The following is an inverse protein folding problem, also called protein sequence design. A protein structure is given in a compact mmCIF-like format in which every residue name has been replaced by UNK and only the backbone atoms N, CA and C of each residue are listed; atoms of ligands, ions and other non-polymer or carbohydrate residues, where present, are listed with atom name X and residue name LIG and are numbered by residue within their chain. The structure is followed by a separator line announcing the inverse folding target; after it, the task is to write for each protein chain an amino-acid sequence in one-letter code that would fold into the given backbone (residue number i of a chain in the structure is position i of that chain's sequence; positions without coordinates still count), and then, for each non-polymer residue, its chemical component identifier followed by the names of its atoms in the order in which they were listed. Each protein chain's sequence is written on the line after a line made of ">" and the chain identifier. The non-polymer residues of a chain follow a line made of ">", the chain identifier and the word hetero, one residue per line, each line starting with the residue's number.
data_IF_463097870631
#
_entry.id   IF_463097870631
#
_cell.length_a   1.000
_cell.length_b   1.000
_cell.length_c   1.000
_cell.angle_alpha   90.00
_cell.angle_beta   90.00
_cell.angle_gamma   90.00
#
_symmetry.space_group_name_H-M   'P 1'
#
loop_
_entity.id
_entity.type
_entity.pdbx_description
1 polymer ?
#
# COMPACT_ATOMS: atom_id res chain seq x y z
N UNK A 1 -9.02 -30.31 -10.24
CA UNK A 1 -8.49 -29.34 -10.45
C UNK A 1 -9.51 -29.02 -9.43
N UNK A 2 -9.25 -28.27 -7.80
CA UNK A 2 -10.14 -27.61 -7.26
C UNK A 2 -10.18 -26.08 -7.22
N UNK A 3 -11.93 -25.50 -7.35
CA UNK A 3 -11.69 -24.30 -8.01
C UNK A 3 -11.73 -23.37 -6.87
N UNK A 4 -11.60 -23.58 -5.57
CA UNK A 4 -10.98 -22.62 -4.32
C UNK A 4 -9.93 -22.23 -4.47
N UNK A 5 -9.16 -23.20 -5.00
CA UNK A 5 -7.53 -22.87 -4.86
C UNK A 5 -7.43 -22.58 -6.18
N UNK A 6 -7.61 -22.46 -7.12
CA UNK A 6 -7.26 -21.81 -8.36
C UNK A 6 -7.68 -20.34 -8.21
N UNK A 7 -8.97 -19.64 -7.97
CA UNK A 7 -9.37 -18.29 -7.68
C UNK A 7 -8.09 -17.73 -6.50
N UNK A 8 -7.81 -18.12 -5.55
CA UNK A 8 -6.71 -17.17 -4.63
C UNK A 8 -5.67 -17.97 -5.60
N UNK A 9 -5.27 -18.60 -5.85
CA UNK A 9 -3.78 -18.69 -6.67
C UNK A 9 -3.77 -17.99 -8.28
N UNK A 10 -4.53 -17.84 -8.77
CA UNK A 10 -4.58 -16.79 -9.66
C UNK A 10 -4.79 -15.48 -9.26
N UNK A 11 -4.91 -14.86 -8.30
CA UNK A 11 -5.06 -13.98 -7.20
C UNK A 11 -6.54 -13.35 -7.95
N UNK A 12 -7.26 -13.52 -8.57
CA UNK A 12 -8.82 -13.23 -9.39
C UNK A 12 -9.66 -13.07 -8.14
N UNK A 13 -9.75 -14.10 -7.22
CA UNK A 13 -10.34 -13.46 -5.57
C UNK A 13 -9.88 -14.46 -4.35
N UNK A 14 -9.78 -13.90 -3.40
CA UNK A 14 -9.58 -15.16 -2.08
C UNK A 14 -8.36 -14.94 -1.81
N UNK A 15 -7.61 -14.46 -0.65
CA UNK A 15 -6.40 -14.74 0.21
C UNK A 15 -6.15 -15.74 0.93
N UNK A 16 -5.15 -16.44 1.10
CA UNK A 16 -4.01 -17.73 1.80
C UNK A 16 -4.96 -17.79 3.81
N UNK A 17 -5.03 -16.09 4.05
CA UNK A 17 -5.98 -15.84 5.28
C UNK A 17 -6.94 -16.22 5.00
N UNK A 18 -8.21 -15.60 4.14
CA UNK A 18 -9.22 -15.84 4.03
C UNK A 18 -9.92 -17.50 4.34
N UNK A 19 -8.73 -18.17 3.15
CA UNK A 19 -8.59 -19.66 3.08
C UNK A 19 -8.64 -20.42 4.25
N UNK A 20 -7.46 -19.77 5.46
CA UNK A 20 -7.13 -20.36 6.52
C UNK A 20 -8.21 -20.22 7.65
N UNK A 21 -9.24 -19.46 7.20
CA UNK A 21 -10.81 -19.05 8.05
C UNK A 21 -12.08 -20.23 7.78
N UNK A 22 -12.06 -20.65 6.17
CA UNK A 22 -12.88 -21.11 5.39
C UNK A 22 -12.39 -23.11 5.74
N UNK A 23 -11.23 -23.37 5.67
CA UNK A 23 -11.21 -24.66 6.61
C UNK A 23 -10.04 -25.03 7.36
N UNK A 24 -9.51 -23.82 7.95
CA UNK A 24 -8.51 -24.33 8.92
C UNK A 24 -8.96 -23.77 10.47
N UNK A 25 -8.65 -22.83 10.67
CA UNK A 25 -9.33 -22.15 11.58
C UNK A 25 -9.60 -20.76 11.71
N UNK A 26 -10.75 -20.17 12.38
CA UNK A 26 -11.00 -18.35 12.91
C UNK A 26 -9.81 -17.98 13.41
N UNK A 27 -9.22 -17.92 14.37
CA UNK A 27 -8.31 -17.79 15.17
C UNK A 27 -8.64 -16.83 16.34
N UNK A 28 -7.78 -16.05 17.01
CA UNK A 28 -7.63 -15.33 18.00
C UNK A 28 -8.71 -13.69 16.94
N UNK A 29 -9.12 -13.58 17.97
CA UNK A 29 -9.96 -12.30 17.76
C UNK A 29 -9.76 -10.97 18.42
N UNK A 30 -9.91 -9.66 18.02
CA UNK A 30 -9.72 -8.44 18.66
C UNK A 30 -11.16 -7.89 19.15
N UNK A 31 -10.75 -7.64 20.69
CA UNK A 31 -11.93 -6.96 21.47
C UNK A 31 -11.90 -5.28 20.68
N UNK A 32 -13.26 -4.74 20.74
CA UNK A 32 -13.55 -3.30 20.63
C UNK A 32 -12.33 -2.02 21.12
N UNK A 33 -11.58 -2.62 22.24
CA UNK A 33 -10.38 -1.58 22.65
C UNK A 33 -9.15 -1.99 22.08
N UNK A 34 -9.37 -3.19 21.09
CA UNK A 34 -8.29 -3.91 20.34
C UNK A 34 -7.82 -4.96 21.56
N UNK A 35 -7.36 -5.13 22.33
CA UNK A 35 -7.00 -6.10 22.93
C UNK A 35 -7.36 -7.69 22.71
N UNK A 36 -6.29 -8.51 22.13
CA UNK A 36 -6.71 -10.13 21.76
C UNK A 36 -7.36 -10.52 22.51
N UNK A 37 -8.43 -11.07 22.43
CA UNK A 37 -9.28 -12.12 23.59
C UNK A 37 -8.42 -13.34 23.16
N UNK A 38 -7.93 -13.88 24.64
CA UNK A 38 -7.07 -14.82 25.00
C UNK A 38 -7.87 -16.43 24.47
N UNK A 39 -9.00 -16.77 24.42
CA UNK A 39 -10.36 -17.43 23.47
C UNK A 39 -10.34 -17.51 22.37
N UNK A 40 -9.55 -18.45 21.72
CA UNK A 40 -9.41 -18.78 20.30
C UNK A 40 -11.06 -19.29 19.75
N UNK A 41 -11.29 -19.19 18.38
CA UNK A 41 -12.03 -19.77 17.53
C UNK A 41 -11.73 -20.72 16.91
N UNK A 42 -11.87 -22.01 17.04
CA UNK A 42 -11.24 -22.95 16.62
C UNK A 42 -11.81 -23.58 15.71
N UNK A 43 -12.96 -23.53 15.55
CA UNK A 43 -13.99 -23.81 14.42
C UNK A 43 -13.47 -23.15 13.20
N UNK A 44 -13.90 -23.30 12.03
CA UNK A 44 -13.34 -22.95 10.46
C UNK A 44 -15.27 -22.73 10.11
N UNK A 45 -15.22 -21.57 8.97
CA UNK A 45 -16.44 -21.50 8.57
C UNK A 45 -17.01 -23.06 7.92
N UNK A 46 -16.78 -23.98 7.65
CA UNK A 46 -16.93 -25.45 6.78
C UNK A 46 -17.47 -26.27 8.38
N UNK A 47 -17.33 -25.89 9.21
CA UNK A 47 -17.84 -26.80 10.90
C UNK A 47 -18.57 -25.92 11.29
N UNK A 48 -18.72 -24.52 11.23
CA UNK A 48 -19.68 -23.47 11.85
C UNK A 48 -19.31 -23.18 12.95
N UNK A 49 -19.83 -22.15 13.82
CA UNK A 49 -19.26 -21.48 14.64
C UNK A 49 -20.31 -21.72 15.79
N UNK A 50 -19.79 -21.75 17.61
CA UNK A 50 -20.44 -22.38 18.52
C UNK A 50 -21.60 -20.48 18.63
N UNK A 51 -22.34 -20.34 19.46
CA UNK A 51 -23.19 -18.99 19.91
C UNK A 51 -21.87 -17.80 20.36
N UNK A 52 -21.34 -18.51 21.39
CA UNK A 52 -19.96 -18.07 21.85
C UNK A 52 -19.28 -17.40 21.13
N UNK A 53 -18.68 -18.72 19.90
CA UNK A 53 -17.92 -18.02 18.89
C UNK A 53 -18.11 -17.09 18.18
N UNK A 54 -19.23 -17.33 17.50
CA UNK A 54 -20.14 -15.87 16.82
C UNK A 54 -20.20 -14.82 17.48
N UNK A 55 -20.46 -14.79 18.75
CA UNK A 55 -20.35 -13.62 19.40
C UNK A 55 -19.21 -12.92 19.45
N UNK A 56 -18.42 -13.64 20.16
CA UNK A 56 -16.94 -12.78 20.44
C UNK A 56 -16.42 -12.00 18.66
N UNK A 57 -16.99 -13.00 17.77
CA UNK A 57 -16.61 -12.54 16.15
C UNK A 57 -17.34 -11.62 15.43
N UNK A 58 -17.92 -11.23 16.48
CA UNK A 58 -18.89 -10.20 15.95
C UNK A 58 -18.38 -8.79 16.59
N UNK A 59 -17.52 -8.65 17.55
CA UNK A 59 -16.85 -7.07 18.13
C UNK A 59 -15.61 -6.90 16.98
N UNK A 60 -15.10 -7.71 16.46
CA UNK A 60 -13.86 -7.58 15.56
C UNK A 60 -15.02 -7.11 14.63
N UNK A 61 -15.76 -7.65 14.05
CA UNK A 61 -16.39 -7.16 12.90
C UNK A 61 -16.94 -6.03 12.92
N UNK A 62 -17.69 -5.47 13.69
CA UNK A 62 -18.79 -4.19 13.89
C UNK A 62 -17.26 -3.07 14.19
N UNK A 63 -16.18 -3.23 14.83
CA UNK A 63 -15.27 -2.00 15.28
C UNK A 63 -15.04 -2.44 13.36
N UNK A 64 -14.00 -3.57 12.97
CA UNK A 64 -13.80 -2.87 11.76
C UNK A 64 -14.70 -2.24 10.43
N UNK A 65 -15.95 -2.36 10.32
CA UNK A 65 -16.73 -1.50 9.81
C UNK A 65 -17.00 -0.34 10.17
N UNK A 66 -16.65 -0.22 11.25
CA UNK A 66 -17.12 1.15 12.08
C UNK A 66 -15.55 2.25 11.46
N UNK A 67 -14.44 1.14 11.65
CA UNK A 67 -13.10 2.23 11.81
C UNK A 67 -13.12 2.35 10.08
N UNK A 68 -13.69 1.26 9.00
CA UNK A 68 -13.78 1.57 7.72
C UNK A 68 -14.74 2.87 7.32
N UNK A 69 -16.10 2.90 7.53
CA UNK A 69 -16.79 4.00 7.61
C UNK A 69 -16.29 5.78 8.44
N UNK A 70 -15.40 5.29 9.24
CA UNK A 70 -14.82 6.85 10.15
C UNK A 70 -13.45 6.73 8.91
N UNK A 71 -12.68 5.99 8.69
CA UNK A 71 -11.84 6.29 7.71
C UNK A 71 -12.01 7.06 6.42
N UNK A 72 -13.11 6.57 5.80
CA UNK A 72 -13.96 7.23 4.38
C UNK A 72 -14.47 8.21 4.46
N UNK A 73 -14.66 8.63 5.80
CA UNK A 73 -14.66 10.13 6.48
C UNK A 73 -13.64 10.93 5.69
N UNK A 74 -12.55 10.73 6.43
CA UNK A 74 -11.24 10.84 6.76
C UNK A 74 -10.53 11.41 5.45
N UNK A 75 -10.16 10.32 5.06
CA UNK A 75 -10.02 10.10 3.68
C UNK A 75 -10.76 11.04 2.72
N UNK A 76 -11.99 11.20 2.41
CA UNK A 76 -12.86 12.05 2.06
C UNK A 76 -11.88 13.65 2.21
N UNK A 77 -12.04 14.01 3.31
CA UNK A 77 -12.00 15.20 3.77
C UNK A 77 -10.35 15.98 3.61
N UNK A 78 -9.74 14.76 3.45
CA UNK A 78 -7.60 14.99 3.39
C UNK A 78 -8.02 15.55 1.69
N UNK A 79 -8.47 14.69 0.87
CA UNK A 79 -8.38 14.84 -0.84
C UNK A 79 -9.12 16.14 -0.91
N UNK A 80 -10.41 16.69 0.09
CA UNK A 80 -10.81 17.88 -0.20
C UNK A 80 -9.63 19.25 -0.02
N UNK A 81 -9.24 18.74 0.99
CA UNK A 81 -8.09 19.83 1.61
C UNK A 81 -6.70 19.67 0.68
N UNK A 82 -6.67 19.15 0.10
CA UNK A 82 -5.07 18.73 -0.75
C UNK A 82 -5.69 19.54 -1.92
N UNK A 83 -6.77 19.22 -2.71
CA UNK A 83 -7.67 19.76 -3.59
C UNK A 83 -7.68 21.46 -3.45
N UNK A 84 -7.59 21.81 -2.40
CA UNK A 84 -8.46 23.27 -1.50
C UNK A 84 -6.94 24.30 -2.16
N UNK A 85 -5.40 23.32 -1.41
CA UNK A 85 -4.40 23.64 -1.62
C UNK A 85 -3.71 23.73 -2.91
N UNK A 86 -3.84 22.66 -3.42
CA UNK A 86 -2.97 22.46 -4.87
C UNK A 86 -3.89 22.89 -6.09
N UNK A 87 -5.48 23.35 -5.93
CA UNK A 87 -6.50 23.66 -7.30
C UNK A 87 -5.71 25.09 -8.25
N UNK A 88 -4.89 25.55 -7.68
CA UNK A 88 -4.17 26.75 -8.47
C UNK A 88 -2.79 26.22 -9.37
N UNK A 89 -2.17 25.19 -9.08
CA UNK A 89 -0.91 24.62 -9.49
C UNK A 89 -1.27 24.00 -10.71
N UNK A 90 -0.92 24.94 -11.68
CA UNK A 90 -0.96 24.30 -13.44
C UNK A 90 -0.03 24.69 -14.05
N UNK A 91 0.42 23.55 -15.02
CA UNK A 91 1.69 23.05 -16.27
C UNK A 91 1.18 24.16 -16.81
N UNK A 92 2.26 25.63 -17.03
CA UNK A 92 1.71 26.89 -18.21
C UNK A 92 3.34 26.94 -18.91
N UNK A 93 3.87 26.41 -18.72
CA UNK A 93 5.18 26.65 -19.45
C UNK A 93 5.95 25.27 -19.72
N UNK A 94 6.80 24.99 -21.08
CA UNK A 94 7.67 23.32 -21.69
C UNK A 94 8.56 23.35 -20.22
N UNK A 95 9.78 24.60 -19.94
CA UNK A 95 10.80 24.74 -19.06
C UNK A 95 10.52 26.71 -18.94
N UNK A 96 11.01 26.17 -17.67
CA UNK A 96 11.13 27.33 -16.70
C UNK A 96 12.39 28.00 -16.54
N UNK A 97 13.68 27.31 -17.25
CA UNK A 97 15.10 27.66 -17.24
C UNK A 97 15.38 27.71 -15.95
N UNK A 98 15.29 26.50 -15.05
CA UNK A 98 15.92 26.66 -13.73
C UNK A 98 17.30 25.56 -13.66
N UNK A 99 17.68 25.98 -12.85
CA UNK A 99 19.13 25.09 -12.71
C UNK A 99 19.05 24.47 -11.46
N UNK A 100 18.33 24.53 -10.49
CA UNK A 100 18.12 24.00 -9.57
C UNK A 100 16.87 22.35 -9.61
N UNK A 101 17.66 21.67 -9.14
CA UNK A 101 17.16 20.16 -8.89
C UNK A 101 16.98 19.48 -7.43
N UNK A 102 16.87 18.68 -7.62
CA UNK A 102 16.46 17.63 -6.12
C UNK A 102 17.45 16.38 -6.29
N UNK A 103 18.13 16.11 -5.65
CA UNK A 103 19.02 14.81 -5.47
C UNK A 103 18.40 13.65 -4.40
N UNK A 104 18.13 12.81 -5.99
CA UNK A 104 17.15 11.71 -5.84
C UNK A 104 18.17 10.48 -5.75
N UNK A 105 17.72 9.73 -4.36
CA UNK A 105 18.66 8.57 -3.86
C UNK A 105 17.56 7.19 -3.64
N UNK A 106 18.37 5.66 -3.89
CA UNK A 106 17.18 4.95 -3.37
C UNK A 106 16.41 4.86 -1.69
N UNK A 107 15.10 4.93 -0.94
CA UNK A 107 14.75 4.65 -0.32
C UNK A 107 14.96 3.45 0.59
N UNK A 108 16.15 3.74 1.13
CA UNK A 108 15.98 2.71 2.55
C UNK A 108 15.66 2.71 3.94
N UNK A 109 14.75 1.58 4.44
CA UNK A 109 14.75 1.25 5.68
C UNK A 109 15.64 0.19 6.31
N UNK A 110 16.62 1.03 6.90
CA UNK A 110 18.05 -0.01 6.74
C UNK A 110 18.78 -0.75 6.14
N UNK A 111 18.36 -2.28 6.17
CA UNK A 111 18.72 -2.74 4.88
C UNK A 111 18.46 -3.04 3.64
N UNK A 112 16.83 -2.77 3.77
CA UNK A 112 15.65 -2.80 2.88
C UNK A 112 15.47 -1.86 1.73
N UNK A 113 15.76 -2.07 0.51
CA UNK A 113 14.90 -0.86 -0.33
C UNK A 113 13.94 -1.39 -0.36
N UNK A 114 12.91 0.26 0.14
CA UNK A 114 11.85 0.16 -0.16
C UNK A 114 11.81 1.07 -1.67
N UNK A 115 12.00 1.40 -2.16
CA UNK A 115 12.10 2.19 -3.82
C UNK A 115 13.17 2.21 -4.47
N UNK A 116 13.51 1.46 -5.46
CA UNK A 116 14.59 1.55 -5.79
C UNK A 116 14.88 2.95 -6.84
N UNK A 117 16.06 3.39 -6.77
CA UNK A 117 16.75 4.33 -7.59
C UNK A 117 16.21 4.41 -9.05
N UNK A 118 15.76 3.34 -9.97
CA UNK A 118 15.28 3.79 -11.36
C UNK A 118 14.13 3.99 -10.95
N UNK A 119 13.14 3.22 -10.19
CA UNK A 119 11.63 3.75 -9.89
C UNK A 119 11.14 4.75 -9.74
N UNK A 120 11.99 5.56 -9.00
CA UNK A 120 12.19 7.32 -8.66
C UNK A 120 13.01 8.13 -9.46
N UNK A 121 13.41 7.71 -10.17
CA UNK A 121 13.82 8.36 -11.94
C UNK A 121 13.22 8.33 -12.92
N UNK A 122 12.22 7.45 -12.85
CA UNK A 122 11.58 7.28 -14.33
C UNK A 122 10.69 8.40 -14.46
N UNK A 123 10.37 8.85 -15.34
CA UNK A 123 9.31 10.27 -15.70
C UNK A 123 9.95 11.48 -15.28
N UNK A 124 11.47 11.53 -14.54
CA UNK A 124 11.79 12.63 -14.56
C UNK A 124 12.64 13.02 -15.87
N UNK A 125 13.16 14.40 -15.68
CA UNK A 125 14.23 15.11 -16.35
C UNK A 125 15.32 15.29 -15.50
N UNK A 126 16.62 15.31 -16.12
CA UNK A 126 18.09 15.52 -15.86
C UNK A 126 18.05 16.98 -15.79
N UNK A 127 18.22 17.21 -13.87
CA UNK A 127 18.70 18.88 -14.13
C UNK A 127 20.45 19.00 -14.25
N UNK A 128 21.14 17.91 -14.38
CA UNK A 128 22.71 18.34 -14.68
C UNK A 128 22.98 16.92 -15.19
N UNK A 129 23.79 16.93 -16.53
CA UNK A 129 24.43 16.11 -16.78
C UNK A 129 25.09 14.83 -15.62
N UNK A 130 24.45 13.64 -16.14
CA UNK A 130 25.31 12.45 -15.17
C UNK A 130 26.49 11.40 -16.27
N UNK A 131 27.63 11.97 -15.04
CA UNK A 131 28.92 11.28 -15.65
C UNK A 131 29.06 10.22 -14.88
N UNK A 132 29.35 8.85 -15.80
CA UNK A 132 30.39 8.08 -15.43
C UNK A 132 31.44 8.00 -14.83
N UNK A 133 31.84 7.65 -13.32
CA UNK A 133 32.78 8.25 -12.52
C UNK A 133 34.04 7.52 -12.68
N UNK A 134 34.15 6.50 -13.28
CA UNK A 134 35.32 5.45 -14.01
C UNK A 134 35.89 6.36 -15.16
N UNK A 135 34.75 6.49 -16.12
CA UNK A 135 34.96 6.75 -17.46
C UNK A 135 35.67 8.27 -17.51
N UNK A 136 34.63 8.92 -16.93
CA UNK A 136 34.37 10.91 -17.16
C UNK A 136 33.64 10.93 -18.69
N UNK A 137 33.25 10.06 -19.10
CA UNK A 137 31.76 10.10 -20.00
C UNK A 137 30.43 10.77 -19.51
N UNK A 138 29.87 11.28 -20.67
CA UNK A 138 28.60 11.51 -20.17
C UNK A 138 27.77 10.51 -20.59
N UNK A 139 26.70 10.08 -19.48
CA UNK A 139 25.85 8.95 -19.75
C UNK A 139 24.62 9.59 -20.11
N UNK A 140 24.33 10.83 -19.62
CA UNK A 140 22.79 11.26 -19.60
C UNK A 140 23.51 13.00 -19.69
N UNK A 141 22.73 13.39 -20.64
CA UNK A 141 23.05 15.10 -21.00
C UNK A 141 21.91 15.49 -19.96
N UNK A 142 22.14 16.97 -19.42
CA UNK A 142 21.37 17.70 -19.10
C UNK A 142 19.52 17.99 -19.70
N UNK A 143 18.41 18.16 -19.25
CA UNK A 143 17.38 18.19 -19.05
C UNK A 143 16.94 17.32 -20.30
N UNK A 144 17.32 15.93 -19.72
CA UNK A 144 16.90 14.56 -21.03
C UNK A 144 15.84 14.15 -19.93
N UNK A 145 14.94 13.70 -20.41
CA UNK A 145 14.05 12.46 -19.91
C UNK A 145 14.47 11.17 -19.55
N UNK A 146 13.68 10.97 -18.90
CA UNK A 146 14.42 9.33 -18.13
C UNK A 146 12.98 8.37 -18.22
N UNK A 147 13.32 7.75 -19.06
CA UNK A 147 12.80 6.22 -19.88
C UNK A 147 12.81 4.89 -19.29
#
# INVERSE_FOLDING_TARGET
>A
FNPIFMMADSGARGSKSQIKQLAGRRGLMASPTGKIIELPIRASFREGLEVLEYFISTHGARKGNADTALKTADSGYLTRRLVDVSQDVIVREIDCGTTEGIYVSEIKEGNEAIEGLAERLYGRYTAEPIINPTTGEVMVEADQYME
#
